data_IF_872106478697
#
_entry.id   IF_872106478697
#
_cell.length_a   1.000
_cell.length_b   1.000
_cell.length_c   1.000
_cell.angle_alpha   90.00
_cell.angle_beta   90.00
_cell.angle_gamma   90.00
#
_symmetry.space_group_name_H-M   'P 1'
#
loop_
_entity.id
_entity.type
_entity.pdbx_description
1 polymer ?
#
# COMPACT_ATOMS: atom_id res chain seq x y z
N UNK A 1 33.30 27.32 -26.05
CA UNK A 1 32.97 26.98 -25.12
C UNK A 1 32.40 25.46 -24.74
N UNK A 2 33.37 24.60 -23.70
CA UNK A 2 32.87 23.46 -23.45
C UNK A 2 31.96 23.36 -22.58
N UNK A 3 30.79 22.44 -22.68
CA UNK A 3 30.12 21.84 -21.65
C UNK A 3 30.28 21.01 -21.01
N UNK A 4 31.40 21.06 -19.70
CA UNK A 4 31.70 19.71 -18.84
C UNK A 4 30.59 19.06 -18.54
N UNK A 5 31.03 17.84 -18.21
CA UNK A 5 29.73 16.87 -17.94
C UNK A 5 29.40 17.03 -16.67
N UNK A 6 28.71 17.30 -16.03
CA UNK A 6 28.18 17.31 -14.53
C UNK A 6 27.74 16.29 -14.08
N UNK A 7 27.89 15.46 -13.05
CA UNK A 7 26.62 14.33 -12.64
C UNK A 7 26.15 15.33 -11.57
N UNK A 8 24.78 14.84 -11.27
CA UNK A 8 23.87 15.38 -9.93
C UNK A 8 23.56 13.81 -9.71
N UNK A 9 23.75 13.39 -8.23
CA UNK A 9 23.18 12.45 -7.28
C UNK A 9 21.14 12.96 -7.37
N UNK A 10 20.56 12.31 -7.10
CA UNK A 10 19.00 12.44 -7.01
C UNK A 10 18.77 11.46 -6.04
N UNK A 11 17.57 11.80 -5.28
CA UNK A 11 17.01 10.56 -4.99
C UNK A 11 15.35 10.54 -4.67
N UNK A 12 14.77 9.48 -4.62
CA UNK A 12 12.90 9.95 -4.63
C UNK A 12 13.17 9.85 -2.81
N UNK A 13 12.67 10.84 -2.33
CA UNK A 13 12.04 11.16 -0.88
C UNK A 13 10.09 10.49 -0.58
N UNK A 14 9.21 10.84 -1.69
CA UNK A 14 8.31 10.22 -1.45
C UNK A 14 7.76 10.42 -3.40
N UNK A 15 6.48 9.55 -2.75
CA UNK A 15 5.26 9.58 -4.25
C UNK A 15 4.06 9.35 -3.70
N UNK A 16 3.53 10.69 -4.33
CA UNK A 16 2.25 11.48 -3.61
C UNK A 16 1.30 10.76 -4.70
N UNK A 17 0.25 9.79 -4.58
CA UNK A 17 -0.66 9.55 -5.71
C UNK A 17 -1.76 9.23 -4.76
N UNK A 18 -2.98 9.29 -5.75
CA UNK A 18 -4.49 9.20 -5.09
C UNK A 18 -4.65 7.52 -4.57
N UNK A 19 -5.85 7.43 -4.55
CA UNK A 19 -6.04 6.05 -3.98
C UNK A 19 -6.00 4.79 -5.02
N UNK A 20 -6.54 4.66 -5.64
CA UNK A 20 -6.12 4.06 -7.07
C UNK A 20 -4.66 3.98 -7.43
N UNK A 21 -4.04 4.96 -7.51
CA UNK A 21 -2.29 5.18 -8.11
C UNK A 21 -1.54 4.50 -6.91
N UNK A 22 -1.99 4.83 -5.47
CA UNK A 22 -1.47 4.18 -3.82
C UNK A 22 -1.78 2.71 -4.16
N UNK A 23 -2.70 2.06 -4.36
CA UNK A 23 -2.81 0.87 -4.38
C UNK A 23 -2.15 -0.05 -5.64
N UNK A 24 -2.26 0.42 -6.33
CA UNK A 24 -1.44 0.16 -7.62
C UNK A 24 0.31 0.04 -7.03
N UNK A 25 0.81 0.75 -6.81
CA UNK A 25 2.11 1.06 -6.45
C UNK A 25 2.39 -0.11 -5.27
N UNK A 26 1.64 0.56 -4.23
CA UNK A 26 2.09 -1.28 -3.30
C UNK A 26 1.98 -2.20 -3.33
N UNK A 27 0.65 -2.34 -4.54
CA UNK A 27 0.27 -4.05 -4.98
C UNK A 27 -1.02 -4.43 -4.12
N UNK A 28 -1.53 -3.31 -3.80
CA UNK A 28 -2.95 -3.85 -2.80
C UNK A 28 -4.07 -3.84 -3.08
N UNK A 29 -4.66 -3.93 -2.52
CA UNK A 29 -6.42 -3.95 -2.68
C UNK A 29 -6.48 -2.53 -2.80
N UNK A 30 -7.26 -2.03 -3.53
CA UNK A 30 -8.15 -0.79 -3.95
C UNK A 30 -9.22 -0.37 -2.17
N UNK A 31 -9.40 0.71 -1.97
CA UNK A 31 -10.79 1.20 -0.95
C UNK A 31 -11.41 0.65 -0.35
N UNK A 32 -12.01 -0.32 -1.32
CA UNK A 32 -13.06 -1.42 -0.90
C UNK A 32 -12.64 -2.67 -0.43
N UNK A 33 -11.73 -3.35 -0.60
CA UNK A 33 -10.91 -4.53 -0.56
C UNK A 33 -11.00 -4.88 0.50
N UNK A 34 -10.50 -6.45 1.49
CA UNK A 34 -11.09 -7.21 2.46
C UNK A 34 -10.05 -6.46 3.56
N UNK A 35 -8.84 -5.95 2.54
CA UNK A 35 -7.69 -5.90 3.44
C UNK A 35 -6.89 -4.63 2.84
N UNK A 36 -7.93 -3.78 2.63
CA UNK A 36 -7.31 -2.30 2.12
C UNK A 36 -6.54 -1.26 2.75
N UNK A 37 -6.38 -1.47 4.09
CA UNK A 37 -5.49 -0.54 4.82
C UNK A 37 -4.14 -0.85 3.91
N UNK A 38 -3.38 0.73 3.38
CA UNK A 38 -2.28 0.79 3.27
C UNK A 38 -1.46 0.74 4.13
N UNK A 39 -1.81 0.72 5.34
CA UNK A 39 -0.79 1.36 6.73
C UNK A 39 -0.62 0.22 7.53
N UNK A 40 -1.43 -0.86 7.78
CA UNK A 40 -1.39 -2.13 8.68
C UNK A 40 -1.62 -3.38 7.89
N UNK A 41 -1.92 -4.32 8.95
CA UNK A 41 -2.32 -5.73 8.29
C UNK A 41 -3.53 -6.09 8.72
N UNK A 42 -4.92 -5.60 8.16
CA UNK A 42 -5.90 -5.80 9.15
C UNK A 42 -7.15 -5.78 7.98
N UNK A 43 -8.19 -6.70 8.14
CA UNK A 43 -9.27 -7.74 7.62
C UNK A 43 -10.25 -6.47 8.38
N UNK A 44 -11.21 -5.90 6.88
CA UNK A 44 -12.40 -5.08 7.33
C UNK A 44 -13.29 -5.99 8.40
N UNK A 45 -13.96 -5.05 8.64
CA UNK A 45 -15.17 -6.32 9.38
C UNK A 45 -16.48 -5.43 8.89
N UNK A 46 -17.70 -5.99 8.83
CA UNK A 46 -19.59 -5.45 8.21
C UNK A 46 -19.84 -5.25 9.72
N UNK A 47 -20.40 -3.95 9.86
CA UNK A 47 -21.61 -3.64 10.94
C UNK A 47 -22.48 -2.98 10.76
N UNK A 48 -23.39 -3.35 10.85
CA UNK A 48 -24.55 -2.37 10.32
C UNK A 48 -24.29 -2.34 8.64
N UNK A 49 -24.17 -2.83 7.80
CA UNK A 49 -23.98 -2.37 6.53
C UNK A 49 -22.93 -1.61 5.87
N UNK A 50 -22.06 -1.15 6.97
CA UNK A 50 -20.67 -0.46 6.66
C UNK A 50 -19.59 -1.28 6.98
N UNK A 51 -18.49 -1.20 6.56
CA UNK A 51 -16.93 -1.00 6.15
C UNK A 51 -16.10 -0.72 7.30
N UNK A 52 -15.39 -1.29 8.28
CA UNK A 52 -15.13 -0.52 8.88
C UNK A 52 -13.27 -1.07 9.54
N UNK A 53 -12.66 -0.76 9.73
CA UNK A 53 -11.10 -1.48 9.93
C UNK A 53 -11.39 -0.70 11.63
N UNK A 54 -11.11 -1.54 12.50
CA UNK A 54 -11.07 -1.19 13.98
C UNK A 54 -9.96 -1.27 14.73
N UNK A 55 -9.44 -2.17 14.16
CA UNK A 55 -8.14 -2.53 14.64
C UNK A 55 -6.99 -1.54 14.64
N UNK A 56 -7.09 -1.02 16.09
CA UNK A 56 -6.07 -0.02 16.48
C UNK A 56 -4.66 -0.63 16.63
N UNK A 57 -4.85 -1.35 17.23
CA UNK A 57 -3.34 -2.41 17.70
C UNK A 57 -2.16 -3.32 16.13
N UNK A 58 -3.22 -2.91 15.31
CA UNK A 58 -2.46 -4.01 13.62
C UNK A 58 -1.36 -2.99 13.12
N UNK A 59 -0.64 -4.78 13.17
CA UNK A 59 0.82 -4.66 13.00
C UNK A 59 0.84 -3.61 11.74
N UNK A 60 2.05 -2.97 11.32
CA UNK A 60 2.62 -1.79 10.12
C UNK A 60 2.81 -2.79 9.04
N UNK A 61 2.45 -2.39 8.14
CA UNK A 61 2.66 -3.39 6.99
C UNK A 61 4.29 -2.56 6.31
N UNK A 62 4.68 -3.64 6.37
CA UNK A 62 6.59 -3.42 5.77
C UNK A 62 6.85 -3.71 4.36
N UNK A 63 7.79 -3.17 3.95
CA UNK A 63 8.12 -3.12 2.43
C UNK A 63 8.27 -4.88 1.99
N UNK A 64 8.63 -6.02 2.84
CA UNK A 64 8.01 -7.55 2.24
C UNK A 64 6.83 -7.74 2.31
N UNK A 65 5.62 -6.86 2.98
CA UNK A 65 4.54 -7.45 3.28
C UNK A 65 3.90 -6.98 2.14
N UNK A 66 4.49 -6.06 1.15
CA UNK A 66 3.78 -5.56 0.25
C UNK A 66 4.30 -5.86 -0.92
N UNK A 67 5.48 -6.57 -1.06
CA UNK A 67 5.88 -7.89 -1.64
C UNK A 67 4.83 -8.82 -2.36
N UNK A 68 5.18 -9.78 -0.92
CA UNK A 68 4.17 -11.09 -0.68
C UNK A 68 2.87 -10.73 -0.56
N UNK A 69 2.44 -10.00 -0.90
CA UNK A 69 0.98 -9.70 -0.61
C UNK A 69 -0.18 -10.17 -1.50
N UNK A 70 0.29 -10.84 -2.80
CA UNK A 70 -0.23 -11.72 -3.88
C UNK A 70 -0.09 -13.20 -3.36
N UNK A 71 0.58 -13.62 -2.53
CA UNK A 71 1.18 -15.38 -2.24
C UNK A 71 0.26 -15.50 -0.90
N UNK A 72 -0.23 -14.54 0.10
CA UNK A 72 -0.18 -14.64 1.21
C UNK A 72 -1.58 -14.99 1.34
N UNK A 73 -2.50 -15.30 2.89
CA UNK A 73 -3.44 -15.13 3.23
C UNK A 73 -5.16 -14.78 2.67
N UNK A 74 -4.32 -13.45 2.47
CA UNK A 74 -4.69 -11.62 2.35
C UNK A 74 -5.32 -11.75 0.68
N UNK A 75 -4.75 -12.94 0.08
CA UNK A 75 -5.05 -12.80 -1.46
C UNK A 75 -5.93 -13.64 -1.90
N UNK A 76 -6.62 -14.21 -1.45
CA UNK A 76 -7.53 -14.97 -1.33
C UNK A 76 -8.77 -14.17 -1.34
N UNK A 77 -8.75 -13.88 -2.75
CA UNK A 77 -10.36 -13.49 -2.95
C UNK A 77 -11.50 -14.98 -3.21
N UNK A 78 -12.19 -14.81 -2.22
CA UNK A 78 -13.86 -15.81 -2.35
C UNK A 78 -14.39 -14.45 -3.01
#
# INVERSE_FOLDING_TARGET
>A
NCIHSRDFTVSLRCVIADGPMRSYLKRTKGHSGYWACDRCIQRWEMINHTILFRNVNAKSRTDDDFWTYYVNQFSEDD
#
